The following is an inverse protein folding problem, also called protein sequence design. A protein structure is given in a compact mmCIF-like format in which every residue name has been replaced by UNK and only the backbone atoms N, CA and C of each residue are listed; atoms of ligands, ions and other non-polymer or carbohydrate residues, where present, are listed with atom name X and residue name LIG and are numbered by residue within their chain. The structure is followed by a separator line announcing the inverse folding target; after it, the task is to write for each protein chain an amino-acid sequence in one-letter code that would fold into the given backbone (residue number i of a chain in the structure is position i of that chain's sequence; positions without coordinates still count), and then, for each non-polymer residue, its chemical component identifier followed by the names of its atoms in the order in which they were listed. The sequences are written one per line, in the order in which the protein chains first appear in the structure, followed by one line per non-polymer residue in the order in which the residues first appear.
data_IF_221330066943
#
_entry.id   IF_221330066943
#
_cell.length_a   1.000
_cell.length_b   1.000
_cell.length_c   1.000
_cell.angle_alpha   90.00
_cell.angle_beta   90.00
_cell.angle_gamma   90.00
#
_symmetry.space_group_name_H-M   'P 1'
#
loop_
_entity.id
_entity.type
_entity.pdbx_description
1 polymer ?
#
# COMPACT_ATOMS: atom_id res chain seq x y z
N UNK A 1 -30.03 52.18 -15.58
CA UNK A 1 -29.03 53.51 -15.49
C UNK A 1 -30.10 54.93 -15.97
N UNK A 2 -30.11 55.49 -14.41
CA UNK A 2 -30.39 56.74 -14.53
C UNK A 2 -29.30 57.78 -15.15
N UNK A 3 -29.73 58.68 -15.81
CA UNK A 3 -28.37 59.99 -15.91
C UNK A 3 -28.11 60.78 -15.33
N UNK A 4 -27.03 60.20 -15.05
CA UNK A 4 -25.75 61.49 -14.15
C UNK A 4 -25.45 60.52 -12.77
N UNK A 5 -25.50 59.58 -12.23
CA UNK A 5 -25.27 58.83 -11.50
C UNK A 5 -24.41 57.85 -11.60
N UNK A 6 -24.52 57.22 -12.74
CA UNK A 6 -23.67 55.97 -13.19
C UNK A 6 -22.42 56.64 -14.02
N UNK A 7 -21.04 55.61 -13.69
CA UNK A 7 -19.98 56.07 -14.36
C UNK A 7 -20.59 55.11 -16.30
N UNK A 8 -19.33 55.93 -16.61
CA UNK A 8 -19.70 55.39 -18.40
C UNK A 8 -19.20 53.47 -18.68
N UNK A 9 -20.94 52.78 -18.91
CA UNK A 9 -20.46 51.80 -19.34
C UNK A 9 -20.19 51.26 -20.78
N UNK A 10 -19.33 50.25 -21.01
CA UNK A 10 -19.00 49.75 -22.50
C UNK A 10 -19.78 48.16 -22.31
N UNK A 11 -20.95 48.33 -22.92
CA UNK A 11 -21.37 47.27 -23.30
C UNK A 11 -20.14 45.93 -24.15
N UNK A 12 -19.38 45.94 -24.64
CA UNK A 12 -18.36 45.60 -25.76
C UNK A 12 -17.16 45.67 -25.44
N UNK A 13 -17.01 45.74 -24.25
CA UNK A 13 -15.36 45.56 -23.54
C UNK A 13 -14.93 44.47 -24.08
N UNK A 14 -13.36 44.55 -24.18
CA UNK A 14 -12.57 43.70 -24.80
C UNK A 14 -11.75 43.27 -23.49
N UNK A 15 -11.92 41.74 -22.94
CA UNK A 15 -11.38 40.91 -22.09
C UNK A 15 -10.00 40.04 -22.59
N UNK A 16 -8.39 40.10 -22.18
CA UNK A 16 -7.54 39.33 -22.44
C UNK A 16 -7.29 38.51 -21.26
N UNK A 17 -7.22 37.73 -21.39
CA UNK A 17 -6.36 36.56 -20.63
C UNK A 17 -4.82 35.98 -20.46
N UNK A 18 -4.12 36.17 -19.96
CA UNK A 18 -2.71 35.64 -19.89
C UNK A 18 -2.79 34.26 -20.74
N UNK A 19 -3.48 33.70 -20.73
CA UNK A 19 -3.91 32.42 -21.42
C UNK A 19 -4.10 33.03 -23.03
N UNK A 20 -4.01 33.57 -23.39
CA UNK A 20 -4.17 34.04 -24.90
C UNK A 20 -5.94 34.24 -25.48
N UNK A 21 -6.96 33.72 -24.11
CA UNK A 21 -8.15 33.74 -24.58
C UNK A 21 -8.99 35.03 -24.83
N UNK A 22 -9.82 35.92 -25.69
CA UNK A 22 -10.17 37.10 -25.65
C UNK A 22 -11.64 36.86 -25.96
N UNK A 23 -12.24 37.23 -24.89
CA UNK A 23 -14.04 37.88 -25.66
C UNK A 23 -14.56 38.85 -24.89
N UNK A 24 -15.50 39.31 -25.42
CA UNK A 24 -16.30 40.90 -25.17
C UNK A 24 -17.57 40.83 -24.06
N UNK A 25 -17.34 41.38 -22.98
CA UNK A 25 -17.94 41.16 -21.78
C UNK A 25 -18.60 42.82 -21.44
N UNK A 26 -19.79 42.78 -20.91
CA UNK A 26 -19.62 44.52 -20.42
C UNK A 26 -19.09 44.96 -19.02
N UNK A 27 -18.29 46.11 -19.41
CA UNK A 27 -17.68 47.08 -18.44
C UNK A 27 -17.76 47.99 -18.25
N UNK A 28 -17.02 49.22 -17.29
CA UNK A 28 -16.61 50.44 -16.79
C UNK A 28 -15.48 50.69 -17.94
N UNK A 29 -14.53 49.57 -17.88
CA UNK A 29 -13.02 50.01 -18.56
C UNK A 29 -13.60 49.74 -20.23
N UNK A 30 -13.18 49.68 -21.42
CA UNK A 30 -12.76 49.45 -22.46
C UNK A 30 -11.86 47.93 -22.83
N UNK A 31 -11.42 47.99 -21.52
CA UNK A 31 -10.05 46.76 -22.16
C UNK A 31 -9.70 46.80 -20.51
N UNK A 32 -10.16 44.87 -20.61
CA UNK A 32 -9.59 44.03 -19.51
C UNK A 32 -8.52 43.23 -19.31
N UNK A 33 -7.62 43.08 -18.75
CA UNK A 33 -6.70 42.04 -18.72
C UNK A 33 -6.96 41.00 -17.44
N UNK A 34 -6.71 40.11 -17.61
CA UNK A 34 -7.10 39.08 -16.54
C UNK A 34 -6.45 37.64 -16.23
N UNK A 35 -5.97 37.20 -15.43
CA UNK A 35 -4.60 36.10 -15.39
C UNK A 35 -5.96 35.00 -15.51
N UNK A 36 -7.07 34.86 -15.05
CA UNK A 36 -7.96 33.69 -14.75
C UNK A 36 -9.17 33.44 -16.04
N UNK A 37 -9.49 32.68 -16.88
CA UNK A 37 -10.68 33.27 -17.71
C UNK A 37 -11.32 31.43 -17.45
N UNK A 38 -12.97 31.38 -17.83
CA UNK A 38 -13.54 30.14 -17.96
C UNK A 38 -12.89 28.78 -18.29
N UNK A 39 -12.05 29.03 -19.38
CA UNK A 39 -10.79 28.24 -20.43
C UNK A 39 -10.02 27.54 -19.69
N UNK A 40 -9.71 28.59 -18.42
CA UNK A 40 -8.28 28.03 -18.07
C UNK A 40 -8.22 28.03 -16.48
N UNK A 41 -9.30 28.36 -16.00
CA UNK A 41 -9.59 28.00 -14.25
C UNK A 41 -10.16 26.24 -13.97
N UNK A 42 -9.13 25.82 -13.36
CA UNK A 42 -9.75 24.63 -12.93
C UNK A 42 -10.79 23.72 -13.25
N UNK A 43 -11.63 24.79 -11.98
CA UNK A 43 -13.13 24.38 -11.83
C UNK A 43 -13.94 24.48 -13.06
N UNK A 44 -13.63 25.16 -14.26
CA UNK A 44 -14.29 25.14 -15.31
C UNK A 44 -13.84 24.33 -16.33
N UNK A 45 -12.48 23.75 -15.96
CA UNK A 45 -11.87 22.65 -16.70
C UNK A 45 -12.74 21.23 -16.52
N UNK A 46 -13.55 21.21 -15.68
CA UNK A 46 -13.69 19.81 -14.75
C UNK A 46 -12.50 18.94 -14.57
N UNK A 47 -11.08 19.02 -14.58
CA UNK A 47 -9.97 18.34 -14.44
C UNK A 47 -9.88 18.59 -12.94
N UNK A 48 -10.90 18.14 -11.82
CA UNK A 48 -10.67 17.62 -10.28
C UNK A 48 -9.12 17.17 -10.42
N UNK A 49 -7.81 17.93 -9.76
CA UNK A 49 -6.71 17.50 -9.34
C UNK A 49 -7.13 17.14 -7.99
N UNK A 50 -7.08 15.79 -8.47
CA UNK A 50 -6.96 14.53 -7.18
C UNK A 50 -5.94 15.05 -6.09
N UNK A 51 -5.64 15.54 -5.48
CA UNK A 51 -4.12 15.61 -5.09
C UNK A 51 -4.32 14.95 -3.79
N UNK A 52 -3.54 13.37 -4.05
CA UNK A 52 -3.65 12.68 -3.16
C UNK A 52 -2.20 13.05 -2.19
N UNK A 53 -3.12 12.93 -1.19
CA UNK A 53 -1.61 13.09 -0.10
C UNK A 53 -0.64 11.82 -0.05
N UNK A 54 0.63 12.51 -0.78
CA UNK A 54 1.48 11.91 -1.25
C UNK A 54 1.79 10.55 -0.31
N UNK A 55 1.70 9.34 -0.37
CA UNK A 55 1.92 8.41 0.43
C UNK A 55 1.14 7.87 1.41
N UNK A 56 -0.24 8.85 1.65
CA UNK A 56 -0.99 7.60 2.44
C UNK A 56 -1.23 5.99 1.88
N UNK A 57 -1.53 6.21 0.80
CA UNK A 57 -1.58 4.80 -0.12
C UNK A 57 -0.86 3.88 0.49
N UNK A 58 0.70 3.98 0.06
CA UNK A 58 1.92 3.81 0.13
C UNK A 58 2.36 3.33 1.92
N UNK A 59 1.86 4.01 2.47
CA UNK A 59 1.87 3.61 3.90
C UNK A 59 0.88 2.39 4.55
N UNK A 60 -0.12 2.49 3.97
CA UNK A 60 -1.31 1.90 4.11
C UNK A 60 -1.13 -0.01 3.48
N UNK A 61 -0.79 0.19 2.23
CA UNK A 61 -0.06 -1.11 1.88
C UNK A 61 1.09 -1.45 2.27
N UNK A 62 2.31 -0.74 2.78
CA UNK A 62 3.18 -1.16 3.58
C UNK A 62 3.09 -1.86 5.16
N UNK A 63 1.95 -1.42 5.23
CA UNK A 63 1.16 -1.67 6.89
C UNK A 63 0.72 -2.74 6.73
N UNK A 64 -0.09 -3.13 5.69
CA UNK A 64 -0.50 -4.42 5.54
C UNK A 64 -0.03 -5.82 4.59
N UNK A 65 1.09 -5.31 4.10
CA UNK A 65 2.17 -5.98 3.56
C UNK A 65 3.04 -7.02 5.26
N UNK A 66 3.44 -6.19 6.22
CA UNK A 66 3.75 -5.91 7.39
C UNK A 66 2.60 -7.32 8.27
N UNK A 67 1.56 -6.72 8.53
CA UNK A 67 0.56 -7.34 8.73
C UNK A 67 0.90 -9.11 8.57
N UNK A 68 0.41 -9.27 6.90
CA UNK A 68 0.16 -10.61 6.39
C UNK A 68 1.66 -11.43 6.66
N UNK A 69 3.27 -10.70 6.63
CA UNK A 69 4.34 -11.55 6.99
C UNK A 69 4.45 -12.33 8.19
N UNK A 70 4.18 -11.16 9.24
CA UNK A 70 4.23 -11.75 10.76
C UNK A 70 3.70 -12.80 11.17
N UNK A 71 2.94 -13.35 10.86
CA UNK A 71 1.92 -14.76 10.67
C UNK A 71 2.51 -15.65 10.35
N UNK A 72 2.72 -15.72 8.97
CA UNK A 72 3.32 -16.42 8.03
C UNK A 72 4.62 -16.82 8.72
N UNK A 73 6.00 -15.96 8.49
CA UNK A 73 6.86 -16.52 9.45
C UNK A 73 6.98 -17.01 10.61
N UNK A 74 6.24 -16.52 11.51
CA UNK A 74 6.00 -17.33 12.89
C UNK A 74 5.43 -19.04 12.65
N UNK A 75 4.14 -19.26 11.79
CA UNK A 75 3.70 -20.42 11.39
C UNK A 75 4.77 -21.41 11.37
N UNK A 76 5.74 -20.64 9.75
CA UNK A 76 6.93 -21.45 9.08
C UNK A 76 7.97 -21.81 10.36
N UNK A 77 7.96 -20.94 11.18
CA UNK A 77 8.97 -21.36 12.32
C UNK A 77 8.67 -22.45 12.98
N UNK A 78 7.64 -22.29 13.70
CA UNK A 78 6.65 -23.40 14.38
C UNK A 78 6.74 -24.82 13.57
N UNK A 79 6.20 -24.62 12.44
CA UNK A 79 6.54 -25.96 11.97
C UNK A 79 8.18 -26.53 11.48
N UNK A 80 8.91 -26.01 11.25
CA UNK A 80 10.19 -26.29 11.61
C UNK A 80 10.57 -27.28 12.84
N UNK A 81 10.56 -26.44 13.71
CA UNK A 81 10.40 -26.61 15.34
C UNK A 81 9.79 -27.86 15.13
N UNK A 82 8.82 -28.28 15.46
CA UNK A 82 7.80 -29.56 15.50
C UNK A 82 8.53 -30.47 14.37
N UNK A 83 9.21 -30.25 13.33
CA UNK A 83 9.74 -31.84 12.14
C UNK A 83 10.51 -31.96 13.07
N UNK A 84 11.72 -30.92 13.09
CA UNK A 84 13.03 -30.91 14.22
C UNK A 84 13.05 -31.72 15.50
N UNK A 85 12.10 -31.65 15.75
CA UNK A 85 11.70 -32.61 17.10
C UNK A 85 11.07 -33.63 17.12
N UNK A 86 10.29 -33.85 16.16
CA UNK A 86 10.21 -35.54 15.90
C UNK A 86 10.91 -35.76 15.23
N UNK A 87 12.31 -35.65 14.02
CA UNK A 87 13.13 -36.16 13.81
C UNK A 87 13.89 -36.76 14.89
N UNK A 88 14.14 -35.73 16.41
CA UNK A 88 14.83 -36.60 17.11
C UNK A 88 14.28 -37.36 18.13
N UNK A 89 13.24 -37.33 18.14
CA UNK A 89 12.15 -38.57 19.00
C UNK A 89 12.57 -40.08 17.82
N UNK A 90 12.16 -39.42 17.10
CA UNK A 90 12.50 -41.14 15.83
C UNK A 90 13.86 -41.53 16.00
N UNK A 91 14.65 -40.93 16.06
CA UNK A 91 16.42 -40.88 16.16
C UNK A 91 16.35 -41.45 17.28
N UNK A 92 15.91 -41.25 18.65
CA UNK A 92 15.67 -41.60 20.04
C UNK A 92 14.75 -43.01 19.99
N UNK A 93 14.23 -42.99 19.40
CA UNK A 93 13.71 -44.20 19.45
C UNK A 93 14.34 -45.26 18.90
N UNK A 94 14.66 -45.23 17.80
CA UNK A 94 15.56 -46.11 16.57
C UNK A 94 16.78 -46.56 17.29
N UNK A 95 17.61 -45.50 18.40
CA UNK A 95 18.96 -45.94 18.79
C UNK A 95 18.43 -46.64 20.37
N UNK A 96 17.22 -46.52 20.97
CA UNK A 96 16.60 -47.35 22.60
C UNK A 96 16.82 -48.58 21.63
N UNK A 97 16.15 -48.92 20.21
CA UNK A 97 15.59 -50.32 19.81
C UNK A 97 16.76 -51.12 19.48
N UNK A 98 17.27 -50.53 19.14
CA UNK A 98 18.94 -50.68 18.63
C UNK A 98 19.70 -51.79 20.38
N UNK A 99 20.08 -50.94 21.39
CA UNK A 99 20.02 -50.95 22.75
C UNK A 99 19.08 -51.94 23.05
N UNK A 100 18.02 -52.63 22.83
CA UNK A 100 17.10 -53.57 23.06
C UNK A 100 17.60 -54.57 22.49
N UNK A 101 17.95 -54.65 21.74
CA UNK A 101 18.21 -55.60 20.80
C UNK A 101 19.71 -56.40 20.86
N UNK A 102 20.91 -55.60 21.37
CA UNK A 102 21.80 -55.88 21.69
C UNK A 102 22.21 -56.47 22.98
N UNK A 103 21.12 -55.84 24.28
CA UNK A 103 20.59 -56.47 25.65
C UNK A 103 20.32 -58.08 25.56
N UNK A 104 19.30 -58.41 24.31
CA UNK A 104 18.16 -59.42 24.33
C UNK A 104 19.41 -60.68 23.71
N UNK A 105 20.12 -60.26 22.63
CA UNK A 105 21.58 -60.91 22.18
C UNK A 105 22.22 -61.52 23.12
N UNK A 106 22.59 -60.45 24.11
CA UNK A 106 23.54 -60.87 25.36
C UNK A 106 23.33 -62.17 26.21
N UNK A 107 21.35 -61.83 26.46
CA UNK A 107 20.96 -62.60 27.77
C UNK A 107 20.49 -64.23 27.31
N UNK A 108 20.19 -64.16 25.52
CA UNK A 108 20.36 -65.46 24.76
C UNK A 108 21.83 -66.13 24.77
N UNK A 109 22.79 -65.54 24.61
CA UNK A 109 24.09 -66.12 24.58
C UNK A 109 24.53 -66.67 25.79
N UNK A 110 24.48 -66.01 26.85
CA UNK A 110 24.85 -66.36 28.79
C UNK A 110 23.58 -67.56 28.59
N UNK A 111 22.42 -67.62 27.88
CA UNK A 111 21.61 -68.93 28.70
C UNK A 111 22.10 -70.28 27.76
N UNK A 112 22.59 -70.20 26.46
CA UNK A 112 23.33 -71.32 25.37
C UNK A 112 24.90 -71.89 26.06
N UNK A 113 25.04 -70.86 26.75
CA UNK A 113 26.57 -71.10 27.39
C UNK A 113 26.30 -72.34 28.74
N UNK A 114 25.17 -71.81 29.44
CA UNK A 114 24.84 -72.46 30.56
C UNK A 114 24.21 -73.95 30.62
N UNK A 115 23.63 -74.40 29.05
CA UNK A 115 23.02 -75.58 28.64
C UNK A 115 24.18 -76.69 28.15
#
# INVERSE_FOLDING_TARGET
MKKGIHPQYYPQATVICSCGNTWTTGSTKPMLRVDLCPRCHPFFTGEQRIVDTAGQVERFMRRLERAQEAPRKKKAERRRRRLEQRAQLVEQESQLLVSETERGATDEESNEEQS
#
